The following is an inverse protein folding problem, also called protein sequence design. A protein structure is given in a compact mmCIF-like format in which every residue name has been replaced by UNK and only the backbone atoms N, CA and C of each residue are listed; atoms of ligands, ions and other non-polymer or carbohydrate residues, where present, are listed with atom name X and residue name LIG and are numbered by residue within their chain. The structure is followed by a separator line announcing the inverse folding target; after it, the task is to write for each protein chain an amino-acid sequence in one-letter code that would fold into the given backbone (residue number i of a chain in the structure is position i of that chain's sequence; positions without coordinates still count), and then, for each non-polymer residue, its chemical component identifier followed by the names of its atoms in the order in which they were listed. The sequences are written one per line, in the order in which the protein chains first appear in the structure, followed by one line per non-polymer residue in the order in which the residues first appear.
data_IF_781476041613
#
_entry.id   IF_781476041613
#
_cell.length_a   1.000
_cell.length_b   1.000
_cell.length_c   1.000
_cell.angle_alpha   90.00
_cell.angle_beta   90.00
_cell.angle_gamma   90.00
#
_symmetry.space_group_name_H-M   'P 1'
#
loop_
_entity.id
_entity.type
_entity.pdbx_description
1 polymer ?
#
# COMPACT_ATOMS: atom_id res chain seq x y z
N UNK A 1 -4.87 -15.94 -35.84
CA UNK A 1 -6.33 -16.46 -35.53
C UNK A 1 -6.37 -17.55 -34.51
N UNK A 2 -6.77 -17.24 -33.02
CA UNK A 2 -6.65 -18.38 -32.03
C UNK A 2 -8.11 -18.84 -31.91
N UNK A 3 -7.74 -19.96 -32.39
CA UNK A 3 -9.00 -21.16 -32.31
C UNK A 3 -9.39 -21.44 -31.32
N UNK A 4 -10.78 -21.93 -30.61
CA UNK A 4 -11.67 -21.65 -29.88
C UNK A 4 -10.80 -22.80 -28.57
N UNK A 5 -10.28 -22.24 -27.60
CA UNK A 5 -10.43 -22.75 -26.21
C UNK A 5 -10.88 -23.10 -25.51
N UNK A 6 -12.21 -24.41 -25.28
CA UNK A 6 -13.35 -24.71 -24.07
C UNK A 6 -12.07 -25.05 -23.11
N UNK A 7 -12.59 -24.32 -22.15
CA UNK A 7 -12.21 -24.39 -20.80
C UNK A 7 -13.29 -24.82 -20.35
N UNK A 8 -13.49 -26.90 -20.27
CA UNK A 8 -14.61 -27.41 -19.04
C UNK A 8 -14.06 -27.70 -18.02
N UNK A 9 -14.56 -27.05 -16.83
CA UNK A 9 -14.58 -26.73 -15.55
C UNK A 9 -14.48 -27.92 -14.65
N UNK A 10 -13.65 -29.36 -15.48
CA UNK A 10 -13.94 -30.62 -14.88
C UNK A 10 -12.69 -31.17 -13.83
N UNK A 11 -11.78 -29.91 -13.53
CA UNK A 11 -10.82 -30.29 -12.36
C UNK A 11 -10.93 -29.25 -11.27
N UNK A 12 -12.33 -29.23 -10.84
CA UNK A 12 -11.61 -28.81 -9.47
C UNK A 12 -12.25 -30.16 -8.41
N UNK A 13 -11.16 -30.55 -7.80
CA UNK A 13 -11.12 -31.66 -6.38
C UNK A 13 -10.22 -30.68 -5.11
N UNK A 14 -11.72 -30.60 -4.22
CA UNK A 14 -11.37 -29.49 -2.65
C UNK A 14 -11.33 -31.02 -2.01
N UNK A 15 -9.36 -31.10 -1.49
CA UNK A 15 -9.35 -32.03 -0.75
C UNK A 15 -9.37 -31.86 0.40
N UNK A 16 -10.32 -32.67 1.36
CA UNK A 16 -10.27 -32.25 2.97
C UNK A 16 -12.03 -31.96 3.04
N UNK A 17 -12.81 -33.07 3.14
CA UNK A 17 -13.87 -33.22 3.82
C UNK A 17 -13.75 -34.12 4.79
N UNK A 18 -13.33 -33.87 6.29
CA UNK A 18 -13.62 -35.16 7.20
C UNK A 18 -15.67 -35.39 7.17
N UNK A 19 -15.84 -36.50 6.69
CA UNK A 19 -17.12 -37.20 6.98
C UNK A 19 -17.28 -37.82 7.77
N UNK A 20 -17.40 -37.61 9.11
CA UNK A 20 -18.29 -38.02 10.13
C UNK A 20 -19.67 -38.86 9.73
N UNK A 21 -19.30 -40.00 9.46
CA UNK A 21 -20.25 -40.96 9.42
C UNK A 21 -20.45 -42.17 10.75
N UNK A 22 -21.93 -41.10 11.41
CA UNK A 22 -22.19 -42.27 12.63
C UNK A 22 -22.78 -42.89 12.12
N UNK A 23 -22.06 -44.01 13.08
CA UNK A 23 -22.85 -46.10 12.86
C UNK A 23 -22.76 -46.26 14.29
N UNK A 24 -23.96 -46.50 14.40
CA UNK A 24 -24.43 -47.05 15.77
C UNK A 24 -24.23 -48.56 15.88
N UNK A 25 -23.30 -48.68 16.83
CA UNK A 25 -23.65 -50.23 16.86
C UNK A 25 -22.54 -50.57 18.15
N UNK A 26 -23.13 -50.95 19.61
CA UNK A 26 -23.14 -52.20 20.76
C UNK A 26 -21.82 -52.69 20.94
N UNK A 27 -20.94 -52.79 22.40
CA UNK A 27 -20.60 -52.68 23.11
C UNK A 27 -20.13 -54.68 22.97
N UNK A 28 -18.74 -54.95 22.54
CA UNK A 28 -18.55 -56.46 23.22
C UNK A 28 -16.91 -55.54 23.80
N UNK A 29 -16.36 -56.21 25.27
CA UNK A 29 -15.18 -56.36 26.24
C UNK A 29 -13.99 -57.36 25.36
N UNK A 30 -13.29 -57.02 25.60
CA UNK A 30 -11.92 -58.31 25.37
C UNK A 30 -10.38 -58.15 25.00
N UNK A 31 -9.99 -57.86 25.86
CA UNK A 31 -8.50 -58.04 26.06
C UNK A 31 -7.70 -58.69 25.28
N UNK A 32 -6.27 -58.14 25.20
CA UNK A 32 -5.10 -59.33 24.66
C UNK A 32 -5.34 -58.73 22.65
N UNK A 33 -3.54 -58.69 22.79
CA UNK A 33 -2.32 -59.19 22.97
C UNK A 33 -1.54 -58.52 22.25
N UNK A 34 -0.21 -57.99 22.98
CA UNK A 34 0.99 -57.41 21.58
C UNK A 34 1.52 -58.77 21.13
N UNK A 35 2.52 -59.13 20.44
CA UNK A 35 3.78 -59.76 20.33
C UNK A 35 4.77 -58.65 19.55
N UNK A 36 5.99 -57.62 20.04
CA UNK A 36 7.42 -58.34 20.62
C UNK A 36 7.81 -59.09 19.20
N UNK A 37 9.22 -57.98 19.23
CA UNK A 37 10.52 -58.62 19.40
C UNK A 37 11.48 -57.64 18.24
N UNK A 38 12.72 -57.34 18.48
CA UNK A 38 13.91 -57.88 19.21
C UNK A 38 14.59 -56.90 19.39
N UNK A 39 15.21 -56.16 20.67
CA UNK A 39 16.92 -55.43 20.58
C UNK A 39 17.86 -56.20 20.01
N UNK A 40 18.51 -55.67 19.04
CA UNK A 40 20.18 -56.15 18.82
C UNK A 40 20.69 -54.94 18.39
N UNK A 41 21.66 -54.43 19.45
CA UNK A 41 22.88 -53.60 19.73
C UNK A 41 23.61 -53.86 18.11
N UNK A 42 24.28 -52.69 17.27
CA UNK A 42 25.20 -52.32 17.44
C UNK A 42 25.58 -50.90 16.85
N UNK A 43 26.78 -49.97 17.43
CA UNK A 43 26.97 -48.93 17.44
C UNK A 43 27.73 -48.23 16.28
N UNK A 44 27.79 -47.65 15.38
CA UNK A 44 28.98 -47.06 14.95
C UNK A 44 28.99 -46.98 13.51
N UNK A 45 28.81 -45.78 12.86
CA UNK A 45 29.50 -45.27 11.67
C UNK A 45 29.32 -45.55 10.05
N UNK A 46 28.47 -45.11 9.00
CA UNK A 46 29.05 -44.97 7.61
C UNK A 46 28.87 -43.86 7.83
N UNK A 47 29.73 -42.31 7.53
CA UNK A 47 29.82 -41.69 7.14
C UNK A 47 29.85 -41.26 5.88
N UNK A 48 28.24 -41.39 4.93
CA UNK A 48 28.59 -41.07 3.57
C UNK A 48 27.15 -39.84 3.11
N UNK A 49 27.66 -38.89 2.94
CA UNK A 49 27.57 -38.19 1.86
C UNK A 49 25.75 -37.55 1.84
N UNK A 50 25.96 -36.86 2.07
CA UNK A 50 25.53 -35.23 1.21
C UNK A 50 25.46 -33.97 1.93
N UNK A 51 26.43 -33.44 2.71
CA UNK A 51 26.32 -32.07 2.86
C UNK A 51 26.19 -30.88 1.97
N UNK A 52 25.08 -31.13 1.40
CA UNK A 52 24.43 -29.91 0.19
C UNK A 52 24.85 -28.53 1.07
N UNK A 53 26.25 -27.82 0.33
CA UNK A 53 26.55 -26.62 0.69
C UNK A 53 25.08 -25.98 1.28
N UNK A 54 24.49 -25.87 2.35
CA UNK A 54 23.41 -24.63 2.26
C UNK A 54 23.63 -23.26 1.58
N UNK A 55 23.70 -23.20 0.83
CA UNK A 55 23.27 -21.93 -0.11
C UNK A 55 22.47 -20.99 0.56
N UNK A 56 23.48 -19.87 1.33
CA UNK A 56 22.89 -18.78 1.78
C UNK A 56 21.98 -17.75 0.34
N UNK A 57 21.39 -18.89 -0.69
CA UNK A 57 20.75 -18.44 -1.63
C UNK A 57 19.58 -18.20 -0.80
N UNK A 58 19.14 -16.99 -0.81
CA UNK A 58 17.71 -16.37 -1.02
C UNK A 58 16.84 -16.81 -1.66
N UNK A 59 15.77 -17.79 -1.27
CA UNK A 59 14.91 -18.21 -1.89
C UNK A 59 14.09 -17.40 -3.02
N UNK A 60 13.99 -17.27 -4.21
CA UNK A 60 13.29 -16.71 -5.01
C UNK A 60 11.77 -16.08 -4.52
N UNK A 61 11.24 -16.69 -3.50
CA UNK A 61 9.98 -16.10 -2.98
C UNK A 61 10.52 -15.03 -1.85
N UNK A 62 11.47 -15.22 -1.62
CA UNK A 62 11.98 -14.11 -0.32
C UNK A 62 12.67 -13.29 -0.92
N UNK A 63 12.55 -13.02 -2.44
CA UNK A 63 13.49 -11.97 -3.37
C UNK A 63 12.06 -11.25 -3.67
N UNK A 64 10.99 -12.06 -4.11
CA UNK A 64 10.08 -11.54 -4.68
C UNK A 64 8.82 -10.71 -3.37
N UNK A 65 8.77 -11.39 -2.47
CA UNK A 65 8.10 -11.17 -0.93
C UNK A 65 9.27 -9.80 -0.14
N UNK A 66 10.55 -9.22 -0.59
CA UNK A 66 11.05 -8.27 -0.32
C UNK A 66 10.53 -6.63 -1.61
N UNK A 67 10.36 -7.66 -2.24
CA UNK A 67 10.15 -6.36 -3.43
C UNK A 67 8.72 -5.75 -3.32
N UNK A 68 7.93 -6.83 -2.64
CA UNK A 68 6.10 -6.08 -2.67
C UNK A 68 6.46 -5.65 -1.50
N UNK A 69 7.03 -5.80 -0.07
CA UNK A 69 7.13 -4.89 0.88
C UNK A 69 7.65 -3.58 0.89
N UNK A 70 9.08 -3.51 -0.47
CA UNK A 70 9.51 -2.52 -0.69
C UNK A 70 9.01 -1.39 -1.17
N UNK A 71 7.79 -2.22 -2.31
CA UNK A 71 7.29 -1.02 -3.27
C UNK A 71 6.04 -1.13 -2.26
N UNK A 72 4.85 -1.47 -1.58
CA UNK A 72 3.99 -1.70 -0.70
C UNK A 72 4.69 -0.34 0.57
N UNK A 73 5.82 -0.46 1.04
CA UNK A 73 6.18 0.52 1.99
C UNK A 73 6.62 1.80 1.19
N UNK A 74 6.86 2.10 0.09
CA UNK A 74 7.22 3.19 -0.89
C UNK A 74 5.90 3.62 -0.54
N UNK A 75 4.73 2.78 -1.57
CA UNK A 75 3.54 3.73 -1.85
C UNK A 75 2.87 3.77 -0.51
N UNK A 76 3.01 3.56 0.55
CA UNK A 76 2.49 3.87 1.50
C UNK A 76 2.81 5.09 2.34
N UNK A 77 4.89 5.56 1.81
CA UNK A 77 5.07 6.60 2.19
C UNK A 77 4.42 8.01 1.42
N UNK A 78 3.74 7.69 0.14
CA UNK A 78 3.18 8.43 -0.85
C UNK A 78 2.05 8.61 -0.11
N UNK A 79 1.14 7.50 -0.39
CA UNK A 79 -0.35 7.87 1.09
C UNK A 79 -0.78 8.34 2.17
N UNK A 80 0.50 8.48 2.64
CA UNK A 80 0.62 8.99 3.93
C UNK A 80 0.76 10.36 3.75
N UNK A 81 1.83 10.78 2.80
CA UNK A 81 1.61 12.09 2.97
C UNK A 81 0.38 13.10 2.16
N UNK A 82 -0.28 12.21 1.36
CA UNK A 82 -1.74 12.34 0.55
C UNK A 82 -2.70 12.62 1.53
N UNK A 83 -2.67 11.82 2.94
CA UNK A 83 -3.79 11.66 3.59
C UNK A 83 -3.20 12.48 4.75
N UNK A 84 -2.22 12.89 4.93
CA UNK A 84 -1.80 13.64 6.19
C UNK A 84 -1.52 15.39 5.89
N UNK A 85 -2.22 15.87 4.70
CA UNK A 85 -2.04 16.72 4.08
C UNK A 85 -1.71 18.08 4.07
N UNK A 86 0.26 17.05 4.30
CA UNK A 86 1.70 18.11 4.14
C UNK A 86 1.33 18.93 2.70
N UNK A 87 0.63 18.00 1.66
CA UNK A 87 0.91 18.54 -0.15
C UNK A 87 -0.17 19.35 0.06
N UNK A 88 -0.86 19.96 0.78
CA UNK A 88 -1.79 21.05 1.09
C UNK A 88 -1.24 22.00 1.32
N UNK A 89 -0.87 22.07 2.87
CA UNK A 89 -0.09 22.87 3.84
C UNK A 89 1.10 23.41 2.82
N UNK A 90 1.89 22.45 2.18
CA UNK A 90 3.32 22.96 1.42
C UNK A 90 2.60 24.08 0.28
N UNK A 91 1.60 23.31 -0.33
CA UNK A 91 0.93 24.04 -1.91
C UNK A 91 0.66 25.40 -1.34
N UNK A 92 -0.02 25.66 -0.04
CA UNK A 92 -0.45 26.75 0.38
C UNK A 92 0.60 27.67 0.70
N UNK A 93 1.70 27.22 1.41
CA UNK A 93 2.80 27.93 1.87
C UNK A 93 3.34 29.00 0.71
N UNK A 94 3.54 27.79 -0.53
CA UNK A 94 4.22 28.20 -1.79
C UNK A 94 3.19 29.03 -2.32
N UNK A 95 2.12 29.20 -2.49
CA UNK A 95 1.09 30.04 -2.59
C UNK A 95 1.21 31.30 -2.21
N UNK A 96 1.15 31.39 -0.74
CA UNK A 96 1.57 32.42 -0.39
C UNK A 96 2.85 33.31 -0.01
N UNK A 97 3.71 32.78 -0.08
CA UNK A 97 5.10 33.03 -0.43
C UNK A 97 4.67 33.90 -2.22
N UNK A 98 4.35 33.33 -3.00
CA UNK A 98 4.41 33.96 -4.49
C UNK A 98 3.41 34.99 -4.36
N UNK A 99 2.75 35.22 -3.24
CA UNK A 99 1.19 36.76 -3.64
C UNK A 99 2.12 37.49 -2.72
N UNK A 100 3.21 37.43 -1.30
CA UNK A 100 3.79 38.30 -0.87
C UNK A 100 4.85 38.47 -2.00
N UNK A 101 5.46 37.89 -2.59
CA UNK A 101 6.59 38.36 -3.81
C UNK A 101 6.05 39.11 -5.02
N UNK A 102 4.46 39.00 -5.54
CA UNK A 102 4.05 39.58 -6.18
C UNK A 102 3.35 41.41 -5.61
N UNK A 103 3.56 41.71 -4.28
CA UNK A 103 3.61 42.97 -4.23
C UNK A 103 2.10 42.85 -3.14
N UNK A 104 1.33 41.59 -2.80
CA UNK A 104 0.67 41.37 -1.39
C UNK A 104 1.29 41.70 -0.32
N UNK A 105 1.76 42.63 0.27
CA UNK A 105 2.02 42.68 1.60
C UNK A 105 1.41 42.05 2.42
N UNK A 106 1.58 41.34 3.90
CA UNK A 106 0.91 40.72 4.74
C UNK A 106 0.16 41.86 5.42
N UNK A 107 -1.52 41.86 6.13
CA UNK A 107 -2.17 43.17 6.00
C UNK A 107 -2.72 43.16 4.80
N UNK A 108 -2.20 43.98 3.95
CA UNK A 108 -3.09 43.75 2.33
C UNK A 108 -4.67 42.75 2.31
N UNK A 109 -5.52 44.24 1.62
CA UNK A 109 -6.55 43.21 1.12
C UNK A 109 -6.41 41.95 0.07
N UNK A 110 -5.40 42.28 -0.17
CA UNK A 110 -5.13 41.39 -1.26
C UNK A 110 -4.67 40.32 -0.68
N UNK A 111 -3.48 40.16 0.44
CA UNK A 111 -3.13 38.95 1.40
C UNK A 111 -3.90 38.24 1.63
N UNK A 112 -4.98 39.40 2.47
CA UNK A 112 -6.15 38.34 3.08
C UNK A 112 -6.69 37.56 2.19
N UNK A 113 -7.77 38.33 0.83
CA UNK A 113 -7.84 37.72 0.25
C UNK A 113 -7.21 36.41 -0.37
N UNK A 114 -5.68 36.04 -0.17
CA UNK A 114 -5.74 35.07 -1.09
C UNK A 114 -5.70 33.59 0.41
N UNK A 115 -5.89 34.39 1.36
CA UNK A 115 -5.97 33.38 2.09
C UNK A 115 -7.20 32.63 2.39
N UNK A 116 -8.40 33.50 1.70
CA UNK A 116 -9.91 32.61 1.38
C UNK A 116 -10.06 32.09 0.44
N UNK A 117 -9.13 32.18 -0.89
CA UNK A 117 -8.91 31.64 -1.93
C UNK A 117 -7.77 30.75 -1.98
N UNK A 118 -6.63 30.27 -1.48
CA UNK A 118 -6.18 29.21 -1.33
C UNK A 118 -6.81 27.94 -0.67
N UNK A 119 -7.43 28.13 0.63
CA UNK A 119 -8.28 27.37 0.52
C UNK A 119 -8.95 25.53 0.13
N UNK A 120 -9.09 26.88 -1.00
CA UNK A 120 -9.60 25.42 -2.51
C UNK A 120 -8.18 25.21 -2.86
N UNK A 121 -8.24 24.19 -3.73
CA UNK A 121 -7.05 23.23 -4.73
C UNK A 121 -7.00 24.02 -5.92
N UNK A 122 -8.02 24.03 -6.55
CA UNK A 122 -8.39 24.76 -7.85
C UNK A 122 -8.07 25.78 -8.09
N UNK A 123 -8.33 27.07 -6.58
CA UNK A 123 -7.77 28.08 -6.55
C UNK A 123 -6.30 28.05 -6.94
N UNK A 124 -5.41 27.41 -5.80
CA UNK A 124 -4.54 27.23 -5.91
C UNK A 124 -3.72 26.67 -7.21
N UNK A 125 -4.09 26.11 -8.28
CA UNK A 125 -3.92 25.78 -9.26
C UNK A 125 -3.80 26.79 -10.66
N UNK A 126 -4.87 27.39 -10.30
CA UNK A 126 -5.30 28.71 -11.07
C UNK A 126 -3.96 29.75 -11.05
N UNK A 127 -4.07 29.87 -9.80
CA UNK A 127 -2.71 30.79 -9.21
C UNK A 127 -1.82 30.40 -9.95
N UNK A 128 -1.23 29.27 -9.48
CA UNK A 128 0.20 28.73 -10.33
C UNK A 128 0.46 28.79 -11.88
N UNK A 129 -1.03 28.83 -12.48
CA UNK A 129 -0.80 29.44 -13.83
C UNK A 129 0.08 30.42 -14.63
N UNK A 130 -0.55 31.03 -13.37
CA UNK A 130 -0.05 33.03 -13.95
C UNK A 130 2.08 32.94 -13.63
N UNK A 131 2.84 33.23 -14.61
CA UNK A 131 4.40 33.03 -14.18
C UNK A 131 4.68 34.80 -14.02
N UNK A 132 3.45 35.54 -14.43
CA UNK A 132 4.47 37.07 -13.75
C UNK A 132 3.52 37.77 -12.64
N UNK A 133 4.37 37.92 -12.00
CA UNK A 133 4.13 38.69 -10.54
C UNK A 133 2.68 39.92 -10.77
N UNK A 134 2.45 40.71 -11.82
CA UNK A 134 1.35 41.78 -12.50
C UNK A 134 0.58 40.74 -12.70
N UNK A 135 0.75 39.93 -12.96
CA UNK A 135 -0.83 38.59 -13.68
C UNK A 135 -1.69 38.60 -12.34
N UNK A 136 -0.29 37.68 -11.32
CA UNK A 136 -0.96 37.32 -10.13
C UNK A 136 -1.52 38.27 -9.05
N UNK A 137 -1.36 39.47 -9.37
CA UNK A 137 -1.58 40.63 -8.30
C UNK A 137 -3.03 41.22 -8.97
N UNK A 138 -3.00 41.05 -10.50
CA UNK A 138 -4.07 41.84 -10.93
C UNK A 138 -5.75 40.52 -10.50
N UNK A 139 -4.79 39.53 -10.55
CA UNK A 139 -6.31 38.59 -10.63
C UNK A 139 -6.55 38.26 -9.15
N UNK A 140 -5.77 38.44 -7.87
CA UNK A 140 -6.27 38.82 -6.90
C UNK A 140 -6.66 40.12 -6.55
N UNK A 141 -6.49 41.24 -7.25
CA UNK A 141 -7.52 42.08 -7.11
C UNK A 141 -8.66 42.29 -7.98
N UNK A 142 -8.91 41.64 -8.77
CA UNK A 142 -10.19 41.19 -9.35
C UNK A 142 -11.03 40.60 -8.66
N UNK A 143 -10.37 39.69 -7.78
CA UNK A 143 -11.06 38.76 -6.65
C UNK A 143 -11.90 39.89 -5.62
N UNK A 144 -10.99 40.71 -5.05
CA UNK A 144 -11.25 42.18 -4.29
C UNK A 144 -12.70 42.33 -4.42
N UNK A 145 -12.42 42.85 -5.50
CA UNK A 145 -13.63 43.36 -6.10
C UNK A 145 -14.93 42.50 -6.04
N UNK A 146 -14.95 41.04 -6.56
CA UNK A 146 -16.06 40.42 -7.56
C UNK A 146 -16.55 40.12 -5.43
N UNK A 147 -15.78 40.07 -4.34
CA UNK A 147 -15.91 40.14 -2.86
C UNK A 147 -16.42 41.03 -2.21
N UNK A 148 -16.61 42.14 -2.86
CA UNK A 148 -17.08 43.98 -2.36
C UNK A 148 -15.72 44.08 -1.20
N UNK A 149 -14.64 43.28 -1.64
CA UNK A 149 -13.82 44.13 -0.42
C UNK A 149 -12.92 45.30 -0.54
N UNK A 150 -12.71 46.13 -1.59
CA UNK A 150 -12.98 47.45 -1.65
C UNK A 150 -13.68 48.38 -1.75
N UNK A 151 -13.73 49.48 0.06
CA UNK A 151 -14.94 50.40 -0.10
C UNK A 151 -14.48 51.38 -0.51
#
# INVERSE_FOLDING_TARGET
MFEHTAIDGSSSSIPGQNMDATGEGYDVDGNGATPTTNNNKRTNSSNTCASSPYKKGKSPMVKIMREIRDTMQSNSAVAKKVMEGEYRSESIKKAMRLVVESGAAEGSVEHYMATKLFVKAENRDIFFTFETNDGRIAWLKRNCQDYGMYR
#
